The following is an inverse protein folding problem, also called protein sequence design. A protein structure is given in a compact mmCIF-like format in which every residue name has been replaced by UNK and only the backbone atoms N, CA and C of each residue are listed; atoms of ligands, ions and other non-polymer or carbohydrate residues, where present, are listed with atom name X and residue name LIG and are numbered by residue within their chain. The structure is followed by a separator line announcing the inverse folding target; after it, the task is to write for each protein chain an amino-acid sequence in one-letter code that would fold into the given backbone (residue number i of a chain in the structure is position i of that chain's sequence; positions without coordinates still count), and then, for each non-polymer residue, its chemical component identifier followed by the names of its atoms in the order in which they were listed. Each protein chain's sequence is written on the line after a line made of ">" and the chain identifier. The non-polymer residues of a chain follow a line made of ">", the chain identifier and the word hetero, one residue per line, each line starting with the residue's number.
data_IF_072650017900
#
_entry.id   IF_072650017900
#
_cell.length_a   1.000
_cell.length_b   1.000
_cell.length_c   1.000
_cell.angle_alpha   90.00
_cell.angle_beta   90.00
_cell.angle_gamma   90.00
#
_symmetry.space_group_name_H-M   'P 1'
#
loop_
_entity.id
_entity.type
_entity.pdbx_description
1 polymer ?
#
# COMPACT_ATOMS: atom_id res chain seq x y z
N UNK A 1 -38.92 5.14 38.34
CA UNK A 1 -38.12 4.17 36.94
C UNK A 1 -36.78 5.39 36.81
N UNK A 2 -35.45 4.15 37.70
CA UNK A 2 -34.67 4.87 36.99
C UNK A 2 -33.51 3.40 37.57
N UNK A 3 -33.13 2.61 36.48
CA UNK A 3 -32.19 1.55 36.59
C UNK A 3 -30.74 2.34 37.07
N UNK A 4 -29.96 2.00 38.45
CA UNK A 4 -28.74 1.80 38.06
C UNK A 4 -27.96 0.87 36.80
N UNK A 5 -27.63 1.60 35.90
CA UNK A 5 -26.57 1.44 35.07
C UNK A 5 -25.71 0.39 35.86
N UNK A 6 -25.76 -0.96 35.58
CA UNK A 6 -24.82 -2.32 35.93
C UNK A 6 -23.19 -1.62 35.36
N UNK A 7 -22.90 -1.54 36.72
CA UNK A 7 -21.30 -0.97 36.61
C UNK A 7 -20.83 -2.67 35.27
N UNK A 8 -20.03 -2.31 34.58
CA UNK A 8 -19.22 -3.11 33.71
C UNK A 8 -18.31 -3.73 34.48
N UNK A 9 -18.02 -4.54 35.04
CA UNK A 9 -16.94 -5.12 35.65
C UNK A 9 -16.13 -5.36 34.32
N UNK A 10 -15.06 -4.76 34.49
CA UNK A 10 -14.07 -4.02 33.42
C UNK A 10 -12.91 -5.63 34.17
N UNK A 11 -12.92 -6.70 34.03
CA UNK A 11 -12.35 -8.36 34.03
C UNK A 11 -11.09 -7.53 33.49
N UNK A 12 -10.53 -6.90 34.49
CA UNK A 12 -8.90 -6.62 33.06
C UNK A 12 -8.14 -8.21 33.09
N UNK A 13 -8.09 -8.22 31.99
CA UNK A 13 -7.60 -9.18 30.38
C UNK A 13 -6.40 -9.02 30.72
N UNK A 14 -5.37 -8.46 31.62
CA UNK A 14 -4.21 -8.23 31.89
C UNK A 14 -3.33 -9.71 32.19
N UNK A 15 -3.87 -10.60 31.01
CA UNK A 15 -2.78 -11.30 30.48
C UNK A 15 -1.88 -11.02 29.43
N UNK A 16 -0.09 -11.51 29.55
CA UNK A 16 0.43 -11.09 28.49
C UNK A 16 -0.05 -11.89 27.43
N UNK A 17 -0.66 -11.41 26.15
CA UNK A 17 -0.91 -11.90 25.18
C UNK A 17 0.23 -12.61 24.67
N UNK A 18 0.16 -14.22 24.56
CA UNK A 18 1.43 -15.16 24.23
C UNK A 18 0.99 -14.52 22.86
N UNK A 19 1.53 -14.25 22.40
CA UNK A 19 2.04 -14.48 20.45
C UNK A 19 2.02 -15.12 19.96
N UNK A 20 1.45 -16.23 19.84
CA UNK A 20 1.57 -18.05 19.55
C UNK A 20 2.09 -18.15 18.33
N UNK A 21 2.30 -17.09 17.40
CA UNK A 21 3.36 -17.50 16.21
C UNK A 21 3.61 -16.02 15.65
N UNK A 22 5.10 -15.72 15.53
CA UNK A 22 5.67 -14.66 15.07
C UNK A 22 5.52 -14.44 13.72
N UNK A 23 6.47 -13.36 12.81
CA UNK A 23 6.79 -13.23 11.11
C UNK A 23 7.85 -13.95 11.16
N UNK A 24 8.99 -14.21 11.74
CA UNK A 24 10.58 -14.78 12.29
C UNK A 24 10.55 -16.03 12.43
N UNK A 25 8.98 -16.24 13.29
CA UNK A 25 9.15 -18.03 13.45
C UNK A 25 7.90 -18.59 11.66
N UNK A 26 7.32 -17.69 11.00
CA UNK A 26 6.37 -18.40 9.84
C UNK A 26 7.69 -18.55 8.73
N UNK A 27 8.59 -17.27 8.99
CA UNK A 27 10.17 -17.59 7.90
C UNK A 27 10.68 -18.41 8.13
N UNK A 28 11.05 -18.87 9.60
CA UNK A 28 11.70 -20.06 9.58
C UNK A 28 10.85 -21.65 9.64
N UNK A 29 9.80 -21.51 9.04
CA UNK A 29 9.10 -22.65 9.39
C UNK A 29 9.32 -23.45 8.53
N UNK A 30 9.65 -24.50 8.19
CA UNK A 30 9.84 -26.07 6.98
C UNK A 30 8.41 -26.79 7.46
N UNK A 31 7.78 -26.94 5.96
CA UNK A 31 6.80 -27.82 5.95
C UNK A 31 7.35 -28.89 5.70
N UNK A 32 6.99 -30.41 6.70
CA UNK A 32 7.04 -31.53 6.34
C UNK A 32 6.98 -32.65 4.55
N UNK A 33 7.73 -32.86 3.97
CA UNK A 33 7.32 -33.42 2.93
C UNK A 33 6.06 -34.45 2.89
N UNK A 34 5.67 -34.80 1.69
CA UNK A 34 4.63 -35.52 2.15
C UNK A 34 5.10 -37.06 1.41
N UNK A 35 4.57 -37.50 2.01
CA UNK A 35 4.93 -39.00 1.66
C UNK A 35 4.56 -39.29 0.09
N UNK A 36 5.51 -40.38 -0.48
CA UNK A 36 6.12 -40.49 -1.98
C UNK A 36 4.17 -41.10 -2.70
N UNK A 37 3.01 -41.33 -1.56
CA UNK A 37 1.97 -41.95 -2.28
C UNK A 37 1.02 -40.84 -1.55
N UNK A 38 1.30 -39.72 -1.64
CA UNK A 38 0.27 -38.36 -1.61
C UNK A 38 0.83 -37.22 -2.50
N UNK A 39 -0.21 -36.50 -3.18
CA UNK A 39 0.11 -35.52 -4.30
C UNK A 39 -0.14 -34.60 -3.31
N UNK A 40 1.54 -33.46 -2.72
CA UNK A 40 1.56 -32.83 -1.89
C UNK A 40 1.00 -31.64 -2.77
N UNK A 41 1.21 -29.84 -1.85
CA UNK A 41 1.07 -28.79 -2.22
C UNK A 41 2.21 -28.19 -2.85
N UNK A 42 2.23 -27.31 -3.79
CA UNK A 42 3.31 -26.70 -4.25
C UNK A 42 3.83 -26.22 -3.74
N UNK A 43 5.38 -26.31 -3.72
CA UNK A 43 6.53 -25.87 -2.72
C UNK A 43 6.82 -24.07 -2.80
N UNK A 44 6.79 -24.06 -4.21
CA UNK A 44 7.09 -22.56 -4.73
C UNK A 44 5.79 -21.31 -4.19
N UNK A 45 4.59 -21.70 -4.64
CA UNK A 45 2.99 -21.50 -3.83
C UNK A 45 2.74 -21.47 -2.16
N UNK A 46 3.43 -22.26 -1.76
CA UNK A 46 3.67 -22.80 -0.41
C UNK A 46 4.47 -21.65 0.28
N UNK A 47 5.94 -21.73 -0.49
CA UNK A 47 6.76 -20.82 -0.39
C UNK A 47 6.39 -18.73 -0.05
N UNK A 48 5.59 -18.38 -1.42
CA UNK A 48 5.05 -17.88 -1.91
C UNK A 48 4.33 -17.28 -0.35
N UNK A 49 3.39 -18.13 -0.14
CA UNK A 49 2.19 -17.74 0.81
C UNK A 49 2.69 -17.55 2.62
N UNK A 50 3.97 -18.39 2.64
CA UNK A 50 4.46 -17.86 4.13
C UNK A 50 5.35 -16.67 4.01
N UNK A 51 5.86 -16.22 2.92
CA UNK A 51 5.97 -14.58 2.95
C UNK A 51 4.94 -13.98 3.14
N UNK A 52 4.06 -14.18 2.38
CA UNK A 52 2.86 -12.67 2.15
C UNK A 52 2.26 -12.73 4.03
N UNK A 53 2.23 -14.18 4.49
CA UNK A 53 1.74 -14.06 5.92
C UNK A 53 2.73 -13.70 6.63
N UNK A 54 4.23 -13.85 6.75
CA UNK A 54 4.92 -13.26 7.26
C UNK A 54 4.84 -11.55 7.94
N UNK A 55 4.78 -10.98 6.22
CA UNK A 55 4.51 -9.55 6.35
C UNK A 55 3.51 -8.72 6.72
N UNK A 56 2.53 -10.04 6.51
CA UNK A 56 1.04 -9.36 7.28
C UNK A 56 1.09 -9.27 8.54
N UNK A 57 1.79 -10.08 9.15
CA UNK A 57 2.34 -10.25 10.69
C UNK A 57 2.85 -9.60 11.01
N UNK A 58 3.84 -8.82 10.18
CA UNK A 58 4.72 -7.82 10.57
C UNK A 58 4.02 -6.42 10.92
N UNK A 59 2.78 -6.16 9.51
CA UNK A 59 2.18 -5.04 9.48
C UNK A 59 1.13 -5.02 10.50
N UNK A 60 0.44 -6.06 11.28
CA UNK A 60 -0.32 -6.33 11.95
C UNK A 60 0.76 -6.33 13.74
N UNK A 61 1.46 -6.46 13.67
CA UNK A 61 2.68 -6.54 15.22
C UNK A 61 2.75 -4.86 15.14
N UNK A 62 2.74 -4.10 14.10
CA UNK A 62 3.16 -2.58 14.19
C UNK A 62 1.92 -1.49 14.40
N UNK A 63 1.03 -2.18 13.95
CA UNK A 63 -0.04 -1.49 14.24
C UNK A 63 -0.67 -2.02 15.31
N UNK A 64 -1.03 -2.90 16.00
CA UNK A 64 -0.53 -3.22 17.60
C UNK A 64 0.01 -2.53 18.44
N UNK A 65 1.34 -2.36 17.94
CA UNK A 65 2.47 -1.67 18.88
C UNK A 65 2.06 -0.01 18.57
N UNK A 66 1.27 0.74 17.57
CA UNK A 66 1.13 1.94 17.74
C UNK A 66 -0.18 1.97 18.39
N UNK A 67 -1.89 1.12 18.24
CA UNK A 67 -2.70 1.08 19.04
C UNK A 67 -2.25 1.14 20.51
N UNK A 68 -1.25 0.38 21.55
CA UNK A 68 -1.16 0.18 22.24
C UNK A 68 -0.55 2.12 22.81
N UNK A 69 0.72 2.31 22.01
CA UNK A 69 1.01 3.76 22.78
C UNK A 69 0.37 4.63 22.65
N UNK A 70 -0.60 4.44 21.91
CA UNK A 70 -1.54 5.77 21.39
C UNK A 70 -3.09 5.75 23.20
N UNK A 71 -3.11 3.95 23.43
CA UNK A 71 -3.98 3.79 24.46
C UNK A 71 -3.45 4.06 25.56
N UNK A 72 -1.97 4.12 25.80
CA UNK A 72 -1.02 4.52 26.74
C UNK A 72 -0.93 5.83 26.99
N UNK A 73 -0.72 6.76 25.90
CA UNK A 73 -1.35 8.10 25.71
C UNK A 73 -2.38 9.03 26.30
N UNK A 74 -3.58 7.95 25.90
CA UNK A 74 -4.95 8.43 26.08
C UNK A 74 -5.10 8.31 27.50
N UNK A 75 -4.79 7.22 28.25
CA UNK A 75 -4.53 6.71 29.75
C UNK A 75 -3.93 7.76 30.15
N UNK A 76 -2.59 8.31 30.29
CA UNK A 76 -2.11 9.48 30.89
C UNK A 76 -2.49 10.71 30.94
N UNK A 77 -3.23 10.90 29.89
CA UNK A 77 -4.14 11.97 29.00
C UNK A 77 -5.37 12.44 30.24
N UNK A 78 -6.24 11.25 30.33
CA UNK A 78 -7.14 10.86 31.37
C UNK A 78 -6.86 10.94 33.17
N UNK A 79 -5.47 9.91 33.19
CA UNK A 79 -5.15 10.53 34.42
C UNK A 79 -4.47 11.61 34.75
N UNK A 80 -3.97 12.66 34.48
CA UNK A 80 -3.65 14.01 34.55
C UNK A 80 -5.25 14.62 35.09
N UNK A 81 -6.20 14.43 33.77
CA UNK A 81 -7.36 15.07 34.25
C UNK A 81 -8.09 14.25 35.72
N UNK A 82 -7.97 13.35 35.81
CA UNK A 82 -8.61 12.41 37.11
C UNK A 82 -7.88 13.21 38.22
N UNK A 83 -6.62 13.15 38.27
CA UNK A 83 -5.65 13.79 39.45
C UNK A 83 -6.06 15.66 39.68
N UNK A 84 -6.96 15.97 39.05
CA UNK A 84 -7.05 17.21 39.33
C UNK A 84 -6.23 18.31 38.74
N UNK A 85 -5.10 17.89 38.07
CA UNK A 85 -4.23 18.88 37.56
C UNK A 85 -4.66 18.85 36.22
N UNK A 86 -5.82 19.88 35.88
CA UNK A 86 -6.25 20.65 34.95
C UNK A 86 -5.22 22.29 35.11
N UNK A 87 -4.39 22.77 34.30
CA UNK A 87 -3.37 23.88 34.07
C UNK A 87 -4.96 24.56 33.93
N UNK A 88 -5.09 25.36 35.08
CA UNK A 88 -5.69 26.12 35.13
C UNK A 88 -6.11 27.69 34.10
N UNK A 89 -7.07 27.23 33.28
CA UNK A 89 -7.12 28.61 32.56
C UNK A 89 -7.26 29.62 32.84
N UNK A 90 -6.80 30.67 34.14
CA UNK A 90 -6.93 32.09 34.87
C UNK A 90 -5.83 32.70 34.49
N UNK A 91 -4.41 32.08 33.82
CA UNK A 91 -3.93 32.69 33.55
C UNK A 91 -3.77 34.03 32.50
N UNK A 92 -3.56 34.67 32.45
CA UNK A 92 -4.01 35.61 31.03
C UNK A 92 -3.38 34.88 29.78
N UNK A 93 -4.40 34.28 28.72
CA UNK A 93 -4.45 33.28 28.22
C UNK A 93 -3.05 33.84 26.90
N UNK A 94 -1.88 33.97 27.21
CA UNK A 94 -1.24 34.53 26.09
C UNK A 94 -1.76 33.54 24.78
N UNK A 95 -2.42 33.99 23.74
CA UNK A 95 -2.92 33.06 22.61
C UNK A 95 -2.05 33.22 21.65
N UNK A 96 -0.77 32.77 21.98
CA UNK A 96 0.25 32.14 20.96
C UNK A 96 1.26 30.92 21.48
N UNK A 97 1.55 31.08 22.79
CA UNK A 97 2.45 29.21 22.69
C UNK A 97 1.63 28.27 22.52
N UNK A 98 0.62 27.87 23.04
CA UNK A 98 -0.51 26.38 23.14
C UNK A 98 -0.82 26.65 21.34
N UNK A 99 -1.57 27.77 21.12
CA UNK A 99 -1.66 27.58 19.35
C UNK A 99 -0.52 27.23 18.78
N UNK A 100 0.67 27.91 18.94
CA UNK A 100 1.89 28.06 17.85
C UNK A 100 2.50 26.75 18.15
N UNK A 101 2.46 25.92 19.66
CA UNK A 101 2.62 24.31 19.75
C UNK A 101 1.80 23.22 18.67
N UNK A 102 0.67 23.94 18.83
CA UNK A 102 -0.39 23.03 18.30
C UNK A 102 -0.20 23.00 16.81
N UNK A 103 0.44 24.10 16.07
CA UNK A 103 0.66 24.42 14.64
C UNK A 103 1.62 23.82 14.17
N UNK A 104 2.97 24.04 15.45
CA UNK A 104 4.02 23.36 15.15
C UNK A 104 4.07 21.91 15.25
N UNK A 105 2.90 21.45 15.98
CA UNK A 105 2.88 19.71 15.89
C UNK A 105 2.38 19.63 14.58
N UNK A 106 1.37 20.32 14.38
CA UNK A 106 0.42 19.86 13.13
C UNK A 106 1.38 20.23 11.59
N UNK A 107 2.43 21.19 11.74
CA UNK A 107 2.92 21.56 10.60
C UNK A 107 4.52 20.89 10.59
N UNK A 108 4.70 20.21 11.68
CA UNK A 108 5.69 19.04 11.44
C UNK A 108 4.91 17.14 10.99
N UNK A 109 3.81 17.35 11.60
CA UNK A 109 2.81 15.69 11.07
C UNK A 109 2.66 16.05 9.83
N UNK A 110 2.41 17.40 8.99
CA UNK A 110 1.93 17.53 7.64
C UNK A 110 3.70 17.54 6.60
N UNK A 111 4.98 17.61 7.61
CA UNK A 111 5.76 17.45 6.80
C UNK A 111 6.59 16.21 6.95
N UNK A 112 6.30 15.06 7.40
CA UNK A 112 6.48 14.27 8.04
C UNK A 112 5.76 13.01 6.75
N UNK A 113 4.31 13.53 6.53
CA UNK A 113 2.98 12.76 5.76
C UNK A 113 3.81 13.33 4.24
N UNK A 114 4.30 14.78 4.11
CA UNK A 114 4.76 15.12 2.85
C UNK A 114 5.90 14.12 2.13
N UNK A 115 6.64 13.65 3.41
CA UNK A 115 8.12 12.99 3.13
C UNK A 115 7.47 11.64 2.83
N UNK A 116 7.21 11.12 3.51
CA UNK A 116 6.80 9.61 3.11
C UNK A 116 5.71 9.91 1.94
N UNK A 117 5.03 10.46 1.47
CA UNK A 117 4.41 10.74 -0.01
C UNK A 117 5.36 10.67 -0.71
N UNK A 118 6.47 11.57 -0.41
CA UNK A 118 7.75 11.55 -1.93
C UNK A 118 8.27 9.96 -2.35
N UNK A 119 8.83 9.63 -0.70
CA UNK A 119 9.57 7.97 -0.13
C UNK A 119 8.62 7.23 -1.38
N UNK A 120 7.33 6.82 -1.20
CA UNK A 120 6.00 6.52 -1.64
C UNK A 120 6.05 6.42 -2.91
N UNK A 121 6.03 7.61 -3.62
CA UNK A 121 5.92 8.15 -5.00
C UNK A 121 7.09 7.69 -5.64
N UNK A 122 8.66 7.56 -4.77
CA UNK A 122 9.66 7.19 -5.33
C UNK A 122 9.51 5.88 -5.27
N UNK A 123 9.33 4.98 -4.64
CA UNK A 123 9.13 3.60 -4.70
C UNK A 123 8.09 2.77 -5.74
N UNK A 124 7.04 3.96 -5.99
CA UNK A 124 6.15 3.31 -7.21
C UNK A 124 6.54 3.77 -8.43
N UNK A 125 7.23 4.90 -8.89
CA UNK A 125 8.20 5.18 -9.86
C UNK A 125 9.24 4.03 -10.19
N UNK A 126 9.91 3.35 -9.31
CA UNK A 126 10.91 2.77 -9.57
C UNK A 126 10.45 0.89 -9.79
N UNK A 127 9.19 1.00 -9.46
CA UNK A 127 9.08 -0.44 -9.19
C UNK A 127 8.28 -0.27 -10.72
N UNK A 128 7.14 0.71 -10.95
CA UNK A 128 7.08 0.43 -12.53
C UNK A 128 7.83 1.12 -13.60
N UNK A 129 8.83 1.42 -13.15
CA UNK A 129 10.19 0.95 -14.08
C UNK A 129 10.35 -0.23 -14.20
N UNK A 130 10.86 -0.81 -13.36
CA UNK A 130 11.29 -2.31 -13.23
C UNK A 130 10.09 -2.88 -14.07
N UNK A 131 8.85 -2.95 -14.10
CA UNK A 131 8.01 -3.49 -14.68
C UNK A 131 7.88 -3.24 -16.08
N UNK A 132 7.89 -2.10 -16.18
CA UNK A 132 7.85 -1.55 -18.03
C UNK A 132 9.16 -2.40 -18.37
N UNK A 133 10.25 -2.25 -17.79
CA UNK A 133 11.57 -2.83 -18.50
C UNK A 133 11.52 -4.31 -18.51
N UNK A 134 10.86 -4.76 -17.75
CA UNK A 134 10.41 -6.47 -17.65
C UNK A 134 9.46 -7.00 -19.13
N UNK A 135 8.56 -6.30 -18.61
CA UNK A 135 7.20 -6.27 -20.05
C UNK A 135 7.82 -6.21 -21.26
N UNK A 136 8.96 -5.39 -21.33
CA UNK A 136 9.74 -4.67 -22.66
C UNK A 136 10.47 -5.44 -23.23
N UNK A 137 11.08 -6.31 -22.24
CA UNK A 137 12.51 -7.57 -22.32
C UNK A 137 10.93 -8.60 -23.08
N UNK A 138 10.56 -9.56 -22.24
CA UNK A 138 9.54 -9.90 -22.99
C UNK A 138 8.87 -10.38 -24.35
N UNK A 139 8.23 -9.04 -24.18
CA UNK A 139 7.87 -8.44 -25.79
C UNK A 139 8.98 -8.67 -26.82
N UNK A 140 9.81 -8.34 -26.39
CA UNK A 140 11.02 -8.06 -27.41
C UNK A 140 11.07 -9.63 -28.16
N UNK A 141 11.27 -10.14 -26.71
CA UNK A 141 11.72 -11.65 -27.11
C UNK A 141 10.87 -13.10 -27.85
N UNK A 142 9.54 -12.37 -27.49
CA UNK A 142 8.56 -12.63 -28.16
C UNK A 142 8.36 -12.57 -29.84
N UNK A 143 8.73 -11.08 -29.69
CA UNK A 143 9.03 -10.29 -31.10
C UNK A 143 9.71 -11.11 -32.20
N UNK A 144 11.12 -11.43 -31.33
CA UNK A 144 12.29 -11.58 -31.99
C UNK A 144 11.91 -13.42 -32.66
N UNK A 145 11.19 -14.24 -31.41
CA UNK A 145 10.72 -15.52 -32.01
C UNK A 145 9.78 -15.68 -33.00
N UNK A 146 8.87 -14.83 -33.23
CA UNK A 146 7.85 -14.51 -34.55
C UNK A 146 8.67 -14.26 -35.69
N UNK A 147 9.42 -13.36 -35.82
CA UNK A 147 10.60 -12.70 -36.76
C UNK A 147 11.31 -13.84 -37.55
N UNK A 148 11.96 -14.67 -36.52
CA UNK A 148 12.44 -16.14 -36.90
C UNK A 148 11.79 -16.78 -37.27
N UNK A 149 10.70 -16.74 -37.19
CA UNK A 149 9.57 -17.75 -37.51
C UNK A 149 9.39 -17.69 -38.95
N UNK A 150 9.24 -16.52 -39.01
CA UNK A 150 8.67 -15.85 -40.43
C UNK A 150 10.20 -15.74 -41.23
N UNK A 151 10.94 -16.15 -40.96
CA UNK A 151 11.93 -15.73 -42.22
C UNK A 151 12.54 -17.65 -42.29
N UNK A 152 11.87 -18.48 -41.20
CA UNK A 152 11.89 -19.73 -41.54
C UNK A 152 11.13 -20.02 -42.79
N UNK A 153 9.56 -20.00 -42.33
CA UNK A 153 9.00 -20.28 -43.40
C UNK A 153 9.00 -19.25 -44.62
N UNK A 154 9.15 -17.90 -45.03
CA UNK A 154 9.72 -17.63 -45.90
C UNK A 154 10.67 -18.42 -46.66
N UNK A 155 12.18 -18.84 -46.31
CA UNK A 155 12.34 -19.82 -46.75
C UNK A 155 12.58 -20.99 -46.96
N UNK A 156 11.49 -21.52 -46.65
CA UNK A 156 10.98 -23.10 -46.71
C UNK A 156 10.04 -22.50 -48.15
N UNK A 157 9.08 -21.60 -48.07
CA UNK A 157 8.42 -21.38 -49.05
C UNK A 157 9.26 -20.82 -50.37
N UNK A 158 9.85 -19.69 -50.42
CA UNK A 158 10.39 -19.61 -51.42
C UNK A 158 11.83 -20.90 -51.80
N UNK A 159 12.25 -21.54 -51.55
CA UNK A 159 13.27 -22.63 -51.86
C UNK A 159 14.14 -22.02 -52.57
N UNK A 160 14.69 -23.21 -53.84
CA UNK A 160 16.07 -22.18 -54.03
C UNK A 160 16.10 -21.01 -54.49
N UNK A 161 15.04 -20.46 -54.86
CA UNK A 161 15.27 -18.76 -55.05
C UNK A 161 15.22 -17.60 -53.55
N UNK A 162 15.82 -18.61 -52.40
CA UNK A 162 15.24 -17.58 -51.49
C UNK A 162 16.05 -16.75 -51.49
N UNK A 163 15.81 -15.00 -51.04
CA UNK A 163 16.54 -13.86 -51.03
C UNK A 163 16.34 -14.13 -49.14
N UNK A 164 17.67 -13.65 -49.33
CA UNK A 164 18.13 -13.44 -47.37
C UNK A 164 17.70 -11.89 -47.22
N UNK A 165 17.66 -10.89 -48.28
CA UNK A 165 17.54 -9.30 -47.87
C UNK A 165 16.12 -9.34 -47.83
N UNK A 166 14.83 -10.27 -48.15
CA UNK A 166 13.69 -9.99 -48.56
C UNK A 166 13.03 -10.64 -47.07
N UNK A 167 13.85 -11.74 -46.54
CA UNK A 167 13.20 -12.68 -45.13
C UNK A 167 13.72 -11.54 -44.49
N UNK A 168 15.21 -10.98 -44.14
CA UNK A 168 15.35 -10.23 -43.03
C UNK A 168 14.91 -8.73 -42.98
N UNK A 169 14.09 -8.07 -44.36
CA UNK A 169 13.49 -6.94 -44.00
C UNK A 169 11.64 -7.21 -43.66
N UNK A 170 11.39 -8.65 -43.94
CA UNK A 170 10.16 -8.80 -43.00
C UNK A 170 9.75 -9.43 -41.74
N UNK A 171 11.21 -9.75 -41.64
CA UNK A 171 11.34 -9.91 -39.94
C UNK A 171 11.44 -8.68 -39.32
N UNK A 172 12.38 -7.65 -39.64
CA UNK A 172 11.88 -6.51 -39.46
C UNK A 172 10.58 -6.16 -39.16
N UNK A 173 9.65 -5.91 -40.72
CA UNK A 173 8.63 -5.72 -40.45
C UNK A 173 7.61 -5.87 -39.13
N UNK A 174 7.81 -7.39 -39.15
CA UNK A 174 7.14 -8.25 -38.17
C UNK A 174 7.39 -7.74 -36.53
N UNK A 175 9.00 -7.78 -36.00
CA UNK A 175 9.20 -7.29 -35.04
C UNK A 175 8.58 -6.14 -34.33
N UNK A 176 8.71 -5.27 -35.43
CA UNK A 176 8.52 -4.05 -35.71
C UNK A 176 6.55 -3.51 -35.27
N UNK A 177 5.76 -4.06 -36.14
CA UNK A 177 4.42 -4.31 -35.82
C UNK A 177 3.92 -4.85 -34.72
N UNK A 178 4.98 -6.04 -34.27
CA UNK A 178 4.41 -6.44 -32.86
C UNK A 178 5.01 -6.08 -31.46
N UNK A 179 5.54 -5.25 -31.81
CA UNK A 179 6.66 -4.18 -30.55
C UNK A 179 5.99 -2.91 -30.50
N UNK A 180 5.21 -2.80 -31.77
CA UNK A 180 4.07 -1.28 -31.53
C UNK A 180 2.95 -1.56 -30.77
N UNK A 181 2.44 -2.93 -31.61
CA UNK A 181 1.31 -3.13 -30.73
C UNK A 181 1.38 -3.79 -28.75
N UNK A 182 2.41 -4.32 -28.59
CA UNK A 182 2.97 -4.47 -27.15
C UNK A 182 3.06 -2.94 -26.66
N UNK A 183 3.48 -2.49 -27.18
CA UNK A 183 3.64 -0.59 -26.66
C UNK A 183 2.16 0.12 -26.56
N UNK A 184 1.77 -0.22 -27.53
CA UNK A 184 0.39 0.07 -27.70
C UNK A 184 -0.97 0.06 -26.10
N UNK A 185 -0.41 -2.01 -25.83
CA UNK A 185 -1.06 -2.60 -24.97
C UNK A 185 -0.61 -1.95 -23.72
N UNK A 186 0.88 -1.72 -23.34
CA UNK A 186 1.48 -1.22 -22.01
C UNK A 186 1.14 -0.08 -21.93
N UNK A 187 1.02 1.39 -22.79
CA UNK A 187 0.18 2.37 -22.95
C UNK A 187 -0.96 2.61 -22.41
N UNK A 188 -1.82 1.64 -22.76
CA UNK A 188 -3.47 1.07 -22.09
C UNK A 188 -3.74 0.70 -20.78
N UNK A 189 -2.99 -0.02 -20.43
CA UNK A 189 -2.50 -0.17 -18.79
C UNK A 189 -2.07 0.93 -17.88
N UNK A 190 -0.96 1.41 -18.73
CA UNK A 190 -0.69 2.72 -17.92
C UNK A 190 -1.66 3.44 -17.60
N UNK A 191 -2.38 3.88 -18.90
CA UNK A 191 -3.53 4.55 -18.51
C UNK A 191 -4.64 3.74 -17.75
N UNK A 192 -5.03 3.02 -17.79
CA UNK A 192 -6.31 2.47 -17.04
C UNK A 192 -5.92 2.21 -15.15
N UNK A 193 -4.39 2.12 -14.99
CA UNK A 193 -3.97 2.13 -13.75
C UNK A 193 -4.41 3.80 -13.23
N UNK A 194 -3.24 4.63 -14.33
CA UNK A 194 -3.29 5.65 -13.66
C UNK A 194 -4.83 6.56 -13.06
N UNK A 195 -5.78 6.01 -13.94
CA UNK A 195 -7.09 6.34 -13.67
C UNK A 195 -7.79 5.54 -12.15
N UNK A 196 -7.41 4.77 -11.93
CA UNK A 196 -7.51 3.50 -10.55
C UNK A 196 -6.95 4.37 -9.70
N UNK A 197 -5.89 4.76 -9.71
CA UNK A 197 -4.98 5.96 -8.39
C UNK A 197 -5.57 6.88 -8.32
N UNK A 198 -6.28 7.38 -9.62
CA UNK A 198 -7.18 8.70 -8.80
C UNK A 198 -8.34 8.61 -8.70
N UNK A 199 -9.09 7.61 -8.95
CA UNK A 199 -10.06 6.96 -8.40
C UNK A 199 -10.00 6.81 -6.74
N UNK A 200 -9.32 5.70 -7.06
CA UNK A 200 -8.44 5.08 -5.08
C UNK A 200 -8.40 6.67 -4.23
N UNK A 201 -7.40 7.76 -5.04
CA UNK A 201 -6.88 8.64 -4.16
C UNK A 201 -8.24 10.04 -3.84
N UNK A 202 -9.07 9.80 -5.03
CA UNK A 202 -10.38 10.73 -4.39
C UNK A 202 -11.22 9.76 -3.71
N UNK A 203 -11.28 8.68 -3.57
CA UNK A 203 -11.58 7.26 -2.30
C UNK A 203 -11.17 8.12 -0.89
N UNK A 204 -10.27 8.19 -0.71
CA UNK A 204 -9.19 8.40 0.37
C UNK A 204 -9.54 9.71 1.04
N UNK A 205 -9.43 11.04 -0.40
CA UNK A 205 -10.06 12.43 -0.16
C UNK A 205 -10.95 12.33 0.42
N UNK A 206 -12.38 12.10 -0.32
CA UNK A 206 -14.22 11.75 0.26
C UNK A 206 -14.08 10.91 1.77
N UNK A 207 -13.35 9.92 2.21
CA UNK A 207 -13.21 9.47 3.72
C UNK A 207 -13.00 10.41 4.44
N UNK A 208 -11.87 10.91 4.28
CA UNK A 208 -11.10 12.11 5.40
C UNK A 208 -12.52 12.69 6.17
N UNK A 209 -12.70 12.43 7.39
CA UNK A 209 -13.47 13.51 8.28
C UNK A 209 -13.31 14.96 7.56
N UNK A 210 -14.49 15.69 7.75
CA UNK A 210 -14.32 17.05 7.53
C UNK A 210 -13.29 17.70 8.55
N UNK A 211 -12.64 18.12 8.42
CA UNK A 211 -11.69 18.94 9.66
C UNK A 211 -12.89 19.83 9.88
N UNK A 212 -12.82 20.23 11.17
CA UNK A 212 -14.30 21.38 11.35
C UNK A 212 -13.19 21.84 12.03
N UNK A 213 -12.89 23.27 10.70
CA UNK A 213 -12.71 24.31 11.02
C UNK A 213 -13.67 25.06 10.34
N UNK A 214 -14.30 25.53 11.29
CA UNK A 214 -15.20 27.36 10.85
C UNK A 214 -16.63 27.27 11.54
N UNK A 215 -16.41 27.65 12.39
CA UNK A 215 -18.06 28.95 12.29
C UNK A 215 -19.14 28.16 13.16
N UNK A 216 -19.26 28.09 14.30
CA UNK A 216 -20.83 28.32 15.01
C UNK A 216 -21.57 29.58 14.41
N UNK A 217 -22.58 29.51 14.03
CA UNK A 217 -22.83 30.90 13.79
C UNK A 217 -23.78 31.18 15.45
N UNK A 218 -23.44 32.17 15.48
CA UNK A 218 -23.66 32.86 16.58
C UNK A 218 -25.13 33.04 16.66
N UNK A 219 -26.08 32.52 17.80
CA UNK A 219 -27.39 32.29 18.13
C UNK A 219 -27.97 33.76 18.39
N UNK A 220 -28.68 34.51 17.35
CA UNK A 220 -29.12 35.65 17.70
C UNK A 220 -30.13 36.08 19.25
N UNK A 221 -29.41 37.45 19.78
CA UNK A 221 -29.57 37.48 21.10
C UNK A 221 -31.05 38.44 20.69
N UNK A 222 -32.24 37.63 20.98
CA UNK A 222 -33.82 38.61 21.17
C UNK A 222 -33.89 39.72 22.20
N UNK A 223 -34.15 40.16 21.78
CA UNK A 223 -34.64 41.60 22.64
C UNK A 223 -35.57 41.04 23.59
N UNK A 224 -35.38 41.50 25.22
CA UNK A 224 -36.78 42.21 25.85
C UNK A 224 -35.61 43.34 26.88
#
# INVERSE_FOLDING_TARGET
>A
MTAPISGYDAQQVSGPVQVRLTSDRVRRWEFGSAAFTRRGYEQADVDRFRMQVADELDLLAAQVANLRAENERLNDHLELHRHGVIPSADTPAMPAAKEVNLLSAAQREAEQIIAQAHDYARRVAEYARTQYESYLRAAAEEARQEAERAVVEYRSAAGRNADDAVATREALRIFGEMMMSHMRAAARHLDDGSEQLARTMERIAGEAPPVAGGSQPALSRHQR
#
